data_IF_288984479991
#
_entry.id   IF_288984479991
#
_cell.length_a   1.000
_cell.length_b   1.000
_cell.length_c   1.000
_cell.angle_alpha   90.00
_cell.angle_beta   90.00
_cell.angle_gamma   90.00
#
_symmetry.space_group_name_H-M   'P 1'
#
loop_
_entity.id
_entity.type
_entity.pdbx_description
1 polymer ?
#
# COMPACT_ATOMS: atom_id res chain seq x y z
N UNK A 1 21.75 -1.21 31.48
CA UNK A 1 20.97 -0.69 30.34
C UNK A 1 22.09 -0.49 29.46
N UNK A 2 21.62 -1.20 28.22
CA UNK A 2 22.67 -0.67 27.35
C UNK A 2 22.64 1.08 26.71
N UNK A 3 23.30 2.04 26.65
CA UNK A 3 23.24 2.96 26.29
C UNK A 3 24.09 2.88 24.98
N UNK A 4 23.44 2.40 24.37
CA UNK A 4 23.26 2.67 22.71
C UNK A 4 23.12 4.07 21.82
N UNK A 5 23.86 4.70 21.40
CA UNK A 5 24.21 5.95 20.78
C UNK A 5 23.20 5.91 20.15
N UNK A 6 22.34 6.97 19.71
CA UNK A 6 21.39 6.89 18.65
C UNK A 6 22.05 7.31 17.42
N UNK A 7 21.62 6.45 15.85
CA UNK A 7 21.92 5.74 14.57
C UNK A 7 22.03 7.24 13.84
N UNK A 8 23.42 7.28 13.24
CA UNK A 8 23.16 8.78 12.60
C UNK A 8 21.97 8.53 11.11
N UNK A 9 21.79 9.85 10.69
CA UNK A 9 20.33 9.59 9.99
C UNK A 9 20.66 8.31 8.86
N UNK A 10 21.89 8.54 8.08
CA UNK A 10 22.32 7.09 6.79
C UNK A 10 22.34 6.08 7.82
N UNK A 11 22.59 5.58 8.94
CA UNK A 11 22.70 4.33 9.59
C UNK A 11 21.21 4.38 9.48
N UNK A 12 20.33 4.86 9.95
CA UNK A 12 18.56 4.27 10.21
C UNK A 12 17.99 4.39 9.41
N UNK A 13 18.77 5.08 8.22
CA UNK A 13 17.71 4.86 7.00
C UNK A 13 18.26 3.68 6.04
N UNK A 14 19.74 3.17 6.17
CA UNK A 14 19.93 1.59 5.42
C UNK A 14 19.50 0.83 6.52
N UNK A 15 19.01 0.86 7.69
CA UNK A 15 18.42 -0.16 8.20
C UNK A 15 17.09 -0.19 8.40
N UNK A 16 16.02 0.60 8.01
CA UNK A 16 14.86 0.87 7.42
C UNK A 16 14.79 -0.12 5.85
N UNK A 17 15.96 0.66 4.99
CA UNK A 17 15.71 -0.09 3.75
C UNK A 17 16.46 -1.47 3.93
N UNK A 18 17.46 -2.37 4.73
CA UNK A 18 17.37 -3.50 4.95
C UNK A 18 16.31 -4.35 5.06
N UNK A 19 15.17 -4.21 5.71
CA UNK A 19 13.94 -4.56 5.71
C UNK A 19 13.61 -5.27 4.59
N UNK A 20 13.77 -4.50 3.99
CA UNK A 20 13.35 -5.25 2.44
C UNK A 20 13.21 -6.97 2.04
N UNK A 21 14.16 -7.41 2.67
CA UNK A 21 14.69 -8.96 2.56
C UNK A 21 12.89 -9.47 3.12
N UNK A 22 12.27 -9.04 3.87
CA UNK A 22 11.21 -9.35 4.34
C UNK A 22 9.74 -8.75 3.69
N UNK A 23 9.60 -7.99 2.73
CA UNK A 23 8.92 -7.31 2.00
C UNK A 23 8.39 -8.62 1.14
N UNK A 24 6.95 -8.79 0.93
CA UNK A 24 5.93 -9.15 0.43
C UNK A 24 6.43 -10.01 -1.10
N UNK A 25 7.31 -9.09 -1.16
CA UNK A 25 7.67 -9.92 -3.25
C UNK A 25 8.32 -11.12 -2.78
N UNK A 26 9.28 -11.51 -1.81
CA UNK A 26 9.88 -12.59 -1.72
C UNK A 26 8.46 -13.77 -0.94
N UNK A 27 7.49 -13.54 -1.01
CA UNK A 27 6.10 -14.26 -0.56
C UNK A 27 6.17 -15.31 -1.73
N UNK A 28 5.85 -16.47 -1.69
CA UNK A 28 5.70 -17.68 -2.84
C UNK A 28 4.55 -17.56 -3.53
N UNK A 29 3.60 -17.01 -3.00
CA UNK A 29 2.66 -16.59 -3.73
C UNK A 29 2.84 -15.34 -4.94
N UNK A 30 3.45 -14.32 -4.31
CA UNK A 30 4.15 -13.44 -5.14
C UNK A 30 4.76 -13.98 -5.96
N UNK A 31 5.70 -14.19 -5.64
CA UNK A 31 7.09 -15.02 -7.07
C UNK A 31 6.17 -16.14 -8.06
N UNK A 32 5.19 -16.98 -7.60
CA UNK A 32 4.26 -17.54 -8.71
C UNK A 32 3.53 -16.58 -9.36
N UNK A 33 2.94 -15.76 -8.84
CA UNK A 33 1.98 -14.66 -9.94
C UNK A 33 2.78 -14.29 -10.95
N UNK A 34 3.94 -13.95 -10.41
CA UNK A 34 5.32 -13.69 -11.40
C UNK A 34 5.60 -14.76 -12.20
N UNK A 35 5.99 -15.79 -12.04
CA UNK A 35 6.46 -16.74 -12.54
C UNK A 35 5.26 -17.27 -13.94
N UNK A 36 4.41 -16.49 -13.72
CA UNK A 36 2.69 -17.52 -14.14
C UNK A 36 2.39 -18.13 -14.27
N UNK A 37 2.49 -18.82 -12.68
CA UNK A 37 2.43 -20.33 -12.34
C UNK A 37 0.95 -19.97 -11.72
N UNK A 38 0.14 -19.21 -11.77
CA UNK A 38 -0.71 -19.34 -10.58
C UNK A 38 -2.39 -19.33 -11.52
N UNK A 39 -3.40 -20.13 -10.97
CA UNK A 39 -4.20 -20.17 -11.36
C UNK A 39 -5.15 -19.06 -11.90
N UNK A 40 -6.30 -19.33 -12.65
CA UNK A 40 -7.27 -17.83 -13.20
C UNK A 40 -8.09 -17.20 -11.42
N UNK A 41 -8.35 -18.41 -10.96
CA UNK A 41 -8.97 -18.73 -9.92
C UNK A 41 -7.52 -17.61 -8.73
N UNK A 42 -7.03 -18.42 -8.26
CA UNK A 42 -5.66 -17.33 -7.56
C UNK A 42 -5.72 -16.16 -7.58
N UNK A 43 -5.86 -15.84 -9.13
CA UNK A 43 -4.91 -14.28 -9.24
C UNK A 43 -6.52 -13.45 -9.11
N UNK A 44 -7.75 -13.91 -9.54
CA UNK A 44 -8.90 -13.37 -9.07
C UNK A 44 -9.01 -13.43 -7.88
N UNK A 45 -8.80 -14.39 -6.91
CA UNK A 45 -8.57 -14.51 -5.43
C UNK A 45 -7.61 -13.09 -4.92
N UNK A 46 -6.68 -13.38 -5.40
CA UNK A 46 -5.66 -12.38 -5.17
C UNK A 46 -6.31 -10.52 -5.09
N UNK A 47 -6.51 -10.15 -6.17
CA UNK A 47 -7.35 -9.42 -6.78
C UNK A 47 -8.80 -8.59 -5.89
N UNK A 48 -9.29 -9.63 -5.62
CA UNK A 48 -10.86 -9.33 -4.97
C UNK A 48 -10.05 -9.35 -3.16
N UNK A 49 -9.25 -10.06 -2.55
CA UNK A 49 -9.02 -9.92 -1.72
C UNK A 49 -8.07 -8.66 -1.38
N UNK A 50 -7.06 -8.41 -1.84
CA UNK A 50 -6.29 -7.02 -1.96
C UNK A 50 -7.08 -5.83 -2.33
N UNK A 51 -8.39 -5.80 -2.77
CA UNK A 51 -9.59 -4.91 -2.59
C UNK A 51 -9.77 -4.44 -1.26
N UNK A 52 -9.89 -5.16 -0.51
CA UNK A 52 -9.80 -4.81 0.95
C UNK A 52 -8.57 -4.23 1.69
N UNK A 53 -7.71 -4.17 1.31
CA UNK A 53 -6.64 -3.56 1.81
C UNK A 53 -6.33 -2.44 1.02
N UNK A 54 -6.82 -1.89 -0.19
CA UNK A 54 -6.69 -0.56 -1.02
C UNK A 54 -7.77 0.61 0.01
N UNK A 55 -9.24 0.06 -0.08
CA UNK A 55 -10.28 0.83 0.31
C UNK A 55 -9.80 1.15 1.59
N UNK A 56 -8.88 0.35 2.91
CA UNK A 56 -8.48 0.73 3.97
C UNK A 56 -7.48 1.44 4.01
N UNK A 57 -7.12 1.96 2.69
CA UNK A 57 -5.68 2.53 2.93
C UNK A 57 -6.00 4.30 3.09
N UNK A 58 -7.51 4.61 2.60
CA UNK A 58 -7.36 6.34 3.22
C UNK A 58 -8.45 6.08 4.04
N UNK A 59 -8.93 5.15 4.72
CA UNK A 59 -9.40 5.49 6.38
C UNK A 59 -8.19 5.52 7.06
N UNK A 60 -6.87 4.55 6.98
CA UNK A 60 -6.16 4.44 7.76
C UNK A 60 -5.28 6.04 7.40
N UNK A 61 -5.25 6.54 6.34
CA UNK A 61 -4.69 7.69 5.99
C UNK A 61 -5.40 8.83 6.76
N UNK A 62 -6.68 8.55 7.03
CA UNK A 62 -7.36 10.04 7.60
C UNK A 62 -7.07 9.78 9.12
N UNK A 63 -6.88 8.55 10.01
CA UNK A 63 -6.36 8.40 10.84
C UNK A 63 -5.38 8.93 11.20
N UNK A 64 -4.50 8.96 10.40
CA UNK A 64 -2.95 9.44 10.59
C UNK A 64 -3.17 11.53 10.73
N UNK A 65 -4.31 11.26 9.80
CA UNK A 65 -4.36 13.26 9.87
C UNK A 65 -5.18 13.56 11.06
N UNK A 66 -6.12 13.27 11.56
CA UNK A 66 -6.77 12.88 12.97
C UNK A 66 -5.95 13.30 13.90
N UNK A 67 -4.54 12.38 13.98
CA UNK A 67 -4.17 12.63 15.21
C UNK A 67 -2.38 13.47 14.94
N UNK A 68 -2.42 14.35 14.07
CA UNK A 68 -1.42 14.95 13.07
C UNK A 68 -1.80 16.65 13.34
N UNK A 69 -1.35 17.22 14.81
CA UNK A 69 -1.49 18.26 14.61
C UNK A 69 -0.76 19.57 13.75
N UNK A 70 0.20 19.11 13.12
CA UNK A 70 1.00 19.75 12.32
C UNK A 70 0.24 20.44 10.41
N UNK A 71 -0.14 21.32 10.71
CA UNK A 71 -0.81 21.50 9.21
C UNK A 71 -0.08 21.23 8.03
N UNK A 72 0.79 21.75 8.13
CA UNK A 72 1.47 21.67 6.48
C UNK A 72 2.04 19.97 6.24
N UNK A 73 2.61 18.92 7.08
CA UNK A 73 2.42 17.50 7.19
C UNK A 73 1.03 17.40 6.48
N UNK A 74 -0.02 17.48 7.40
CA UNK A 74 -1.60 17.38 7.20
C UNK A 74 -1.89 17.82 5.53
N UNK A 75 -1.57 18.63 4.94
CA UNK A 75 -1.20 19.37 3.47
C UNK A 75 -1.08 18.39 2.79
N UNK A 76 0.17 17.96 2.89
CA UNK A 76 1.07 16.84 2.15
C UNK A 76 0.51 15.48 2.25
N UNK A 77 -0.40 15.38 3.52
CA UNK A 77 -1.10 13.51 3.55
C UNK A 77 -2.12 13.65 3.16
N UNK A 78 -3.12 14.59 3.20
CA UNK A 78 -4.57 14.61 1.85
C UNK A 78 -4.31 13.88 0.84
N UNK A 79 -2.69 14.16 0.10
CA UNK A 79 -2.97 13.59 -1.52
C UNK A 79 -2.78 12.61 -1.70
N UNK A 80 -2.80 11.67 -0.91
CA UNK A 80 -2.70 9.95 -0.29
C UNK A 80 -4.32 9.40 -0.76
N UNK A 81 -4.94 10.32 0.68
CA UNK A 81 -6.73 9.93 0.32
C UNK A 81 -6.85 10.72 -1.18
N UNK A 82 -6.97 11.48 -1.71
CA UNK A 82 -7.55 11.97 -2.71
C UNK A 82 -6.77 11.10 -3.81
N UNK A 83 -5.59 10.40 -4.34
CA UNK A 83 -5.43 9.38 -4.86
C UNK A 83 -5.80 8.01 -5.05
N UNK A 84 -6.37 7.78 -3.74
CA UNK A 84 -7.07 6.45 -3.88
C UNK A 84 -8.57 6.46 -3.90
N UNK A 85 -9.62 7.91 -3.58
CA UNK A 85 -10.57 8.33 -3.63
C UNK A 85 -10.86 8.50 -4.99
N UNK A 86 -10.07 9.30 -5.38
CA UNK A 86 -10.11 10.46 -6.86
C UNK A 86 -10.83 11.64 -5.83
N UNK A 87 -10.31 12.51 -7.12
CA UNK A 87 -10.97 14.30 -7.17
C UNK A 87 -12.06 14.16 -7.40
N UNK A 88 -13.16 15.09 -7.72
CA UNK A 88 -14.19 15.24 -8.43
C UNK A 88 -13.74 15.69 -9.94
N UNK A 89 -14.14 14.16 -10.68
CA UNK A 89 -14.63 14.17 -12.45
C UNK A 89 -13.37 13.28 -12.56
N UNK A 90 -12.36 13.07 -11.72
CA UNK A 90 -11.09 11.54 -11.87
C UNK A 90 -11.08 10.58 -11.45
N UNK A 91 -10.73 9.45 -11.86
CA UNK A 91 -10.22 8.26 -11.13
C UNK A 91 -9.76 7.97 -10.31
N UNK A 92 -9.63 7.77 -9.21
CA UNK A 92 -9.05 7.08 -7.62
C UNK A 92 -8.18 5.63 -8.06
N UNK A 93 -7.58 5.56 -7.22
CA UNK A 93 -7.13 4.51 -7.40
C UNK A 93 -7.71 3.07 -6.74
N UNK A 94 -8.98 3.48 -6.05
CA UNK A 94 -10.14 2.02 -5.82
C UNK A 94 -10.47 2.13 -7.27
N UNK A 95 -10.77 2.89 -7.49
CA UNK A 95 -11.67 2.87 -9.17
C UNK A 95 -10.83 2.06 -10.08
N UNK A 96 -9.68 2.09 -10.30
CA UNK A 96 -8.69 1.48 -10.86
C UNK A 96 -8.57 0.32 -10.43
N UNK A 97 -8.62 0.13 -9.54
CA UNK A 97 -8.62 -1.78 -8.86
C UNK A 97 -10.19 -2.10 -8.72
N UNK A 98 -11.16 -1.60 -8.95
CA UNK A 98 -12.53 -2.38 -9.69
C UNK A 98 -12.06 -2.72 -11.01
N UNK A 99 -11.55 -1.73 -12.11
CA UNK A 99 -11.16 -1.86 -13.32
C UNK A 99 -10.51 -3.55 -13.22
N UNK A 100 -9.38 -3.28 -12.52
CA UNK A 100 -8.76 -4.65 -12.33
C UNK A 100 -9.62 -5.92 -12.06
N UNK A 101 -10.19 -5.76 -11.07
CA UNK A 101 -11.64 -6.98 -10.98
C UNK A 101 -12.30 -6.82 -12.35
N UNK A 102 -12.69 -6.48 -13.20
CA UNK A 102 -13.40 -6.53 -14.24
C UNK A 102 -12.41 -6.99 -14.97
N UNK A 103 -11.40 -6.61 -15.23
CA UNK A 103 -10.31 -7.40 -16.04
C UNK A 103 -9.94 -8.76 -16.47
N UNK A 104 -9.64 -9.18 -14.86
CA UNK A 104 -9.67 -10.91 -14.29
C UNK A 104 -10.83 -11.09 -14.30
N UNK A 105 -12.26 -10.40 -14.64
CA UNK A 105 -13.46 -11.36 -14.96
C UNK A 105 -14.33 -11.55 -13.79
N UNK A 106 -14.46 -10.62 -12.62
CA UNK A 106 -15.14 -10.32 -11.46
C UNK A 106 -16.01 -9.61 -11.66
N UNK A 107 -16.76 -9.13 -10.83
CA UNK A 107 -18.11 -8.01 -11.12
C UNK A 107 -18.75 -7.87 -9.78
#
# INVERSE_FOLDING_TARGET
MTEQAPWSLQEFEKRIRDMERFYHINHPYHVMMHEGTLTKEQIRGWVANRFYYQVNIPLKDAAIMANCPDRDTRAQWVQRIIDHDGAPGEIGGIEAWLQLGEAVGLT
#
